data_IF_718436942624
#
_entry.id   IF_718436942624
#
_cell.length_a   1.000
_cell.length_b   1.000
_cell.length_c   1.000
_cell.angle_alpha   90.00
_cell.angle_beta   90.00
_cell.angle_gamma   90.00
#
_symmetry.space_group_name_H-M   'P 1'
#
loop_
_entity.id
_entity.type
_entity.pdbx_description
1 polymer ?
#
# COMPACT_ATOMS: atom_id res chain seq x y z
N UNK A 1 -29.73 18.27 21.75
CA UNK A 1 -29.67 18.66 20.01
C UNK A 1 -28.39 19.22 20.30
N UNK A 2 -27.40 18.58 19.53
CA UNK A 2 -26.17 19.06 18.95
C UNK A 2 -24.98 18.74 19.66
N UNK A 3 -24.12 18.29 19.02
CA UNK A 3 -23.18 18.09 18.07
C UNK A 3 -22.30 16.82 18.59
N UNK A 4 -22.02 15.57 18.13
CA UNK A 4 -21.18 14.72 17.95
C UNK A 4 -19.83 15.36 17.56
N UNK A 5 -19.04 16.42 18.17
CA UNK A 5 -17.78 16.74 17.62
C UNK A 5 -16.81 15.23 17.79
N UNK A 6 -16.95 14.53 16.87
CA UNK A 6 -15.98 13.49 16.56
C UNK A 6 -14.99 14.60 15.34
N UNK A 7 -14.05 14.29 16.81
CA UNK A 7 -12.52 15.29 15.84
C UNK A 7 -11.98 13.58 15.87
N UNK A 8 -12.31 13.42 14.60
CA UNK A 8 -11.68 12.37 13.78
C UNK A 8 -9.91 12.86 13.09
N UNK A 9 -9.57 12.88 13.85
CA UNK A 9 -7.91 13.76 13.63
C UNK A 9 -6.66 12.98 14.40
N UNK A 10 -7.07 11.79 14.71
CA UNK A 10 -5.67 11.31 14.95
C UNK A 10 -6.19 9.53 14.43
N UNK A 11 -5.97 9.03 13.30
CA UNK A 11 -5.98 7.83 12.82
C UNK A 11 -4.49 7.63 12.78
N UNK A 12 -4.31 6.40 13.59
CA UNK A 12 -2.65 6.00 13.76
C UNK A 12 -2.67 5.78 12.64
N UNK A 13 -0.95 6.08 12.47
CA UNK A 13 -0.36 6.26 11.15
C UNK A 13 -0.27 4.58 10.32
N UNK A 14 -0.48 4.58 8.80
CA UNK A 14 -1.61 3.27 8.54
C UNK A 14 0.12 2.35 8.33
N UNK A 15 1.12 3.17 8.50
CA UNK A 15 2.20 2.12 8.26
C UNK A 15 3.54 3.38 8.95
N UNK A 16 4.36 2.86 9.79
CA UNK A 16 5.20 3.32 10.85
C UNK A 16 6.51 4.78 9.78
N UNK A 17 6.32 5.65 10.34
CA UNK A 17 7.29 6.07 10.06
C UNK A 17 8.82 5.40 9.73
N UNK A 18 9.43 4.59 10.22
CA UNK A 18 10.79 4.19 10.18
C UNK A 18 10.72 2.98 9.53
N UNK A 19 9.55 2.27 9.02
CA UNK A 19 9.08 1.59 8.22
C UNK A 19 9.32 1.87 6.10
N UNK A 20 8.75 3.16 6.50
CA UNK A 20 8.60 3.74 5.18
C UNK A 20 10.17 4.29 5.09
N UNK A 21 10.64 4.79 5.91
CA UNK A 21 11.96 5.32 5.77
C UNK A 21 13.17 4.42 5.59
N UNK A 22 13.27 3.12 6.11
CA UNK A 22 14.04 1.82 6.02
C UNK A 22 13.85 1.66 4.58
N UNK A 23 12.58 1.28 3.65
CA UNK A 23 11.93 1.07 2.33
C UNK A 23 12.36 2.15 1.52
N UNK A 24 12.39 3.50 1.41
CA UNK A 24 12.75 4.61 0.93
C UNK A 24 14.53 4.60 0.52
N UNK A 25 14.74 4.26 1.76
CA UNK A 25 16.33 4.21 2.29
C UNK A 25 16.95 3.67 1.01
N UNK A 26 16.41 2.45 0.87
CA UNK A 26 16.45 0.71 0.28
C UNK A 26 16.38 1.27 -0.98
N UNK A 27 15.33 1.67 -1.59
CA UNK A 27 14.84 2.15 -2.69
C UNK A 27 16.46 2.94 -3.52
N UNK A 28 16.40 3.55 -3.07
CA UNK A 28 17.51 4.74 -2.92
C UNK A 28 19.02 3.98 -3.20
N UNK A 29 18.98 3.67 -2.37
CA UNK A 29 20.59 3.06 -2.51
C UNK A 29 20.74 1.40 -3.79
N UNK A 30 19.62 0.72 -3.52
CA UNK A 30 19.27 0.27 -5.44
C UNK A 30 19.65 1.21 -6.55
N UNK A 31 18.78 2.30 -6.36
CA UNK A 31 18.95 3.09 -7.59
C UNK A 31 20.46 3.38 -7.89
N UNK A 32 21.61 4.10 -6.47
CA UNK A 32 22.78 4.55 -6.62
C UNK A 32 23.75 3.14 -6.94
N UNK A 33 23.31 1.93 -6.68
CA UNK A 33 23.82 0.83 -6.97
C UNK A 33 23.79 0.67 -8.47
N UNK A 34 23.07 0.36 -9.29
CA UNK A 34 22.35 0.82 -10.23
C UNK A 34 23.03 1.78 -11.27
N UNK A 35 22.42 2.79 -11.02
CA UNK A 35 23.46 3.97 -11.84
C UNK A 35 24.95 4.06 -11.65
N UNK A 36 25.88 3.69 -10.61
CA UNK A 36 27.10 3.40 -10.84
C UNK A 36 27.72 2.08 -11.12
N UNK A 37 26.69 1.47 -11.63
CA UNK A 37 27.13 0.23 -12.45
C UNK A 37 28.17 -0.89 -11.49
N UNK A 38 27.46 -0.79 -10.48
CA UNK A 38 28.11 -1.74 -8.82
C UNK A 38 27.19 -3.05 -8.99
N UNK A 39 27.73 -3.97 -7.81
CA UNK A 39 27.29 -4.86 -7.97
C UNK A 39 25.90 -4.93 -7.31
N UNK A 40 24.59 -5.75 -8.11
CA UNK A 40 23.47 -5.52 -8.09
C UNK A 40 22.40 -5.35 -6.36
N UNK A 41 22.24 -4.28 -5.87
CA UNK A 41 21.88 -4.14 -4.52
C UNK A 41 20.48 -4.54 -4.85
N UNK A 42 19.37 -5.57 -4.52
CA UNK A 42 17.87 -6.00 -4.53
C UNK A 42 17.60 -5.86 -3.48
N UNK A 43 16.53 -4.32 -3.27
CA UNK A 43 16.36 -4.20 -2.06
C UNK A 43 15.11 -5.54 -1.58
N UNK A 44 15.33 -5.60 -0.42
CA UNK A 44 14.45 -7.01 0.46
C UNK A 44 12.61 -6.22 -0.01
N UNK A 45 12.75 -5.17 -0.64
CA UNK A 45 11.15 -4.49 -0.42
C UNK A 45 10.79 -4.26 -1.28
N UNK A 46 11.12 -4.95 -2.65
CA UNK A 46 11.09 -4.92 -4.05
C UNK A 46 10.04 -5.51 -4.25
N UNK A 47 9.10 -6.09 -3.46
CA UNK A 47 7.58 -6.34 -3.46
C UNK A 47 6.82 -5.50 -3.22
N UNK A 48 6.66 -4.75 -2.11
CA UNK A 48 6.05 -3.64 -1.90
C UNK A 48 5.13 -3.41 -2.41
N UNK A 49 4.00 -3.20 -2.52
CA UNK A 49 3.35 -2.39 -3.34
C UNK A 49 2.47 -1.25 -2.23
N UNK A 50 2.49 0.09 -2.93
CA UNK A 50 1.92 0.86 -2.41
C UNK A 50 0.59 1.67 -3.32
N UNK A 51 -0.26 2.38 -2.71
CA UNK A 51 -1.47 2.64 -3.11
C UNK A 51 -1.45 3.93 -3.00
N UNK A 52 -1.58 4.94 -4.14
CA UNK A 52 -2.18 6.37 -4.10
C UNK A 52 -3.25 7.00 -4.96
N UNK A 53 -4.10 7.98 -3.92
CA UNK A 53 -4.94 8.04 -4.51
C UNK A 53 -4.68 9.12 -5.48
N UNK A 54 -5.88 9.45 -6.39
CA UNK A 54 -6.00 10.04 -7.79
C UNK A 54 -6.90 11.45 -7.47
N UNK A 55 -6.66 12.52 -8.48
CA UNK A 55 -7.18 13.55 -8.46
C UNK A 55 -8.72 13.28 -8.82
N UNK A 56 -9.03 12.71 -9.77
CA UNK A 56 -9.84 12.53 -10.28
C UNK A 56 -10.68 10.84 -9.43
N UNK A 57 -10.59 10.75 -8.27
CA UNK A 57 -10.80 9.80 -6.98
C UNK A 57 -10.83 8.36 -7.30
N UNK A 58 -9.81 7.99 -8.31
CA UNK A 58 -9.46 6.36 -8.57
C UNK A 58 -8.65 6.33 -7.99
N UNK A 59 -8.00 5.14 -7.71
CA UNK A 59 -6.43 4.97 -7.11
C UNK A 59 -5.39 3.79 -8.16
N UNK A 60 -4.18 3.93 -7.65
CA UNK A 60 -3.65 3.30 -8.71
C UNK A 60 -2.39 1.89 -7.15
N UNK A 61 -2.47 0.91 -7.79
CA UNK A 61 -1.41 0.07 -7.09
C UNK A 61 -0.03 0.57 -7.91
N UNK A 62 1.14 0.71 -7.43
CA UNK A 62 2.49 1.14 -7.64
C UNK A 62 3.22 0.73 -6.68
N UNK A 63 4.42 0.99 -6.97
CA UNK A 63 5.49 0.90 -5.84
C UNK A 63 6.97 1.99 -5.80
N UNK A 64 8.11 1.47 -5.04
CA UNK A 64 8.57 2.35 -4.09
C UNK A 64 9.62 3.23 -5.47
N UNK A 65 9.81 2.50 -6.47
CA UNK A 65 10.49 2.68 -7.68
C UNK A 65 10.39 3.42 -8.51
N UNK A 66 8.98 3.66 -8.99
CA UNK A 66 7.61 4.16 -9.75
C UNK A 66 7.93 5.65 -9.06
N UNK A 67 7.48 5.48 -7.69
CA UNK A 67 7.02 6.65 -7.01
C UNK A 67 8.62 7.25 -6.40
N UNK A 68 9.93 7.06 -6.86
CA UNK A 68 10.76 7.58 -6.59
C UNK A 68 11.09 8.26 -7.91
N UNK A 69 11.33 7.52 -9.22
CA UNK A 69 11.11 8.32 -10.36
C UNK A 69 10.10 9.82 -10.51
N UNK A 70 8.93 9.18 -10.19
CA UNK A 70 8.14 10.35 -10.02
C UNK A 70 8.57 11.28 -9.60
N UNK A 71 8.84 11.55 -7.69
CA UNK A 71 9.28 12.19 -6.99
C UNK A 71 10.69 12.69 -7.27
N UNK A 72 11.33 12.35 -8.01
CA UNK A 72 12.59 13.30 -8.83
C UNK A 72 12.11 14.31 -10.14
N UNK A 73 10.70 13.66 -10.97
CA UNK A 73 10.26 14.50 -11.84
C UNK A 73 9.79 15.50 -11.97
N UNK A 74 8.54 15.96 -10.87
CA UNK A 74 7.91 16.55 -10.63
C UNK A 74 7.08 16.90 -8.95
N UNK A 75 8.41 16.35 -7.63
CA UNK A 75 8.05 16.91 -6.50
C UNK A 75 9.14 16.78 -5.60
N UNK A 76 10.34 16.91 -6.27
CA UNK A 76 11.58 17.19 -5.85
C UNK A 76 11.67 18.61 -5.28
N UNK A 77 11.48 19.39 -5.84
CA UNK A 77 11.21 21.02 -5.22
C UNK A 77 9.58 21.10 -4.66
N UNK A 78 9.07 20.11 -4.16
CA UNK A 78 7.71 20.45 -3.12
C UNK A 78 8.46 19.71 -1.55
N UNK A 79 8.85 18.47 -2.13
CA UNK A 79 9.46 18.12 -1.00
C UNK A 79 10.70 17.80 -0.66
N UNK A 80 11.27 18.16 0.83
CA UNK A 80 13.07 18.38 1.05
C UNK A 80 13.18 16.53 0.78
N UNK A 81 12.80 15.80 0.90
CA UNK A 81 13.01 14.24 0.55
C UNK A 81 12.48 13.22 0.34
N UNK A 82 12.96 12.10 -0.43
CA UNK A 82 11.89 10.78 -1.15
C UNK A 82 11.27 10.56 0.13
N UNK A 83 11.99 10.32 1.46
CA UNK A 83 11.30 9.83 2.57
C UNK A 83 9.80 10.46 3.28
N UNK A 84 10.11 11.95 2.92
CA UNK A 84 8.73 12.92 3.47
C UNK A 84 7.75 12.93 2.12
N UNK A 85 8.24 12.59 0.96
CA UNK A 85 7.34 12.37 -0.08
C UNK A 85 6.07 11.47 -0.04
N UNK A 86 7.23 10.34 0.81
CA UNK A 86 6.68 8.64 0.25
C UNK A 86 5.73 9.02 2.26
N UNK A 87 6.14 9.68 2.87
CA UNK A 87 5.26 9.57 4.52
C UNK A 87 4.25 10.28 3.83
N UNK A 88 3.89 11.78 3.40
CA UNK A 88 2.89 12.02 3.04
C UNK A 88 1.82 11.52 1.98
N UNK A 89 2.67 11.05 0.99
CA UNK A 89 1.56 9.75 0.28
C UNK A 89 0.84 9.02 0.90
N UNK A 90 1.07 8.34 2.23
CA UNK A 90 0.99 6.98 2.72
C UNK A 90 0.02 7.41 4.15
N UNK A 91 0.60 7.96 5.20
CA UNK A 91 -0.18 8.45 5.82
C UNK A 91 -0.57 10.23 5.84
N UNK A 92 -0.92 11.00 5.23
CA UNK A 92 -1.21 12.13 4.93
C UNK A 92 -1.94 12.32 3.78
N UNK A 93 -2.98 11.53 3.31
CA UNK A 93 -3.62 11.55 2.54
C UNK A 93 -3.41 12.35 0.94
N UNK A 94 -2.14 12.39 0.72
CA UNK A 94 -1.84 13.20 -0.29
C UNK A 94 -2.14 12.40 -1.79
N UNK A 95 -2.56 13.47 -2.62
CA UNK A 95 -3.03 13.16 -3.84
C UNK A 95 -2.25 13.69 -5.11
N UNK A 96 -2.03 12.08 -5.78
CA UNK A 96 -1.34 12.47 -7.19
C UNK A 96 -2.04 12.63 -8.25
N UNK A 97 -1.51 13.59 -9.12
CA UNK A 97 -1.91 13.71 -10.52
C UNK A 97 -2.46 12.74 -11.48
N UNK A 98 -3.62 12.04 -11.84
CA UNK A 98 -3.55 11.29 -13.06
C UNK A 98 -2.60 11.36 -14.27
N UNK A 99 -2.20 12.35 -15.19
CA UNK A 99 -1.83 12.34 -15.84
C UNK A 99 -0.34 12.05 -15.93
N UNK A 100 0.00 11.45 -14.63
CA UNK A 100 1.41 10.65 -14.61
C UNK A 100 1.50 9.48 -14.43
N UNK A 101 0.25 8.81 -14.71
CA UNK A 101 0.41 7.71 -14.94
C UNK A 101 -0.85 6.61 -16.47
N UNK A 102 -0.62 5.70 -16.40
CA UNK A 102 -1.43 5.27 -17.72
C UNK A 102 -3.03 5.08 -16.99
N UNK A 103 -3.72 5.21 -17.90
CA UNK A 103 -5.00 5.50 -17.29
C UNK A 103 -5.12 3.74 -16.82
N UNK A 104 -5.00 2.59 -17.62
CA UNK A 104 -5.00 1.32 -17.04
C UNK A 104 -4.39 1.10 -15.86
N UNK A 105 -3.67 1.21 -15.46
CA UNK A 105 -3.07 1.29 -14.17
C UNK A 105 -3.78 1.79 -13.06
N UNK A 106 -5.21 2.59 -13.14
CA UNK A 106 -5.79 2.71 -12.18
C UNK A 106 -7.20 1.97 -11.80
N UNK A 107 -7.64 1.86 -10.54
CA UNK A 107 -8.91 1.01 -10.60
C UNK A 107 -9.48 2.15 -9.45
N UNK A 108 -10.88 1.84 -9.59
CA UNK A 108 -11.91 2.67 -8.66
C UNK A 108 -12.02 1.54 -7.13
N UNK A 109 -12.66 1.63 -5.79
CA UNK A 109 -12.83 1.20 -4.59
C UNK A 109 -14.43 0.59 -5.17
N UNK A 110 -14.74 -0.90 -4.94
CA UNK A 110 -16.16 -1.26 -4.80
C UNK A 110 -16.83 -0.94 -3.70
N UNK A 111 -17.86 -0.29 -4.20
CA UNK A 111 -18.48 0.48 -2.88
C UNK A 111 -18.94 -0.59 -1.88
N UNK A 112 -19.64 -1.81 -2.35
CA UNK A 112 -19.97 -2.95 -1.51
C UNK A 112 -18.91 -3.43 -0.68
N UNK A 113 -17.70 -3.63 -1.05
CA UNK A 113 -16.87 -3.85 -0.07
C UNK A 113 -16.36 -2.61 0.78
N UNK A 114 -16.40 -1.68 0.10
CA UNK A 114 -15.70 -0.40 0.83
C UNK A 114 -16.76 -0.27 2.32
N UNK A 115 -18.14 -0.23 2.01
CA UNK A 115 -19.43 -0.25 3.21
C UNK A 115 -19.53 -1.34 3.87
N UNK A 116 -18.92 -2.75 3.65
CA UNK A 116 -18.82 -3.58 4.30
C UNK A 116 -17.93 -3.68 5.45
N UNK A 117 -16.68 -3.33 4.95
CA UNK A 117 -15.79 -2.97 5.82
C UNK A 117 -15.50 -2.02 6.66
N UNK A 118 -16.68 -0.77 6.40
CA UNK A 118 -16.98 0.19 7.45
C UNK A 118 -18.16 -0.50 8.45
N UNK A 119 -18.67 -1.90 8.54
CA UNK A 119 -19.65 -2.14 8.74
C UNK A 119 -19.48 -3.40 9.61
N UNK A 120 -17.81 -3.70 9.22
CA UNK A 120 -17.50 -4.76 10.20
C UNK A 120 -16.07 -4.43 11.32
N UNK A 121 -15.88 -5.17 12.13
CA UNK A 121 -14.66 -5.14 12.70
C UNK A 121 -13.64 -5.39 12.19
N UNK A 122 -12.33 -4.65 12.07
CA UNK A 122 -11.15 -5.24 10.97
C UNK A 122 -11.10 -6.69 11.24
N UNK A 123 -11.32 -7.58 12.31
CA UNK A 123 -11.04 -8.80 12.72
C UNK A 123 -12.39 -9.78 11.93
N UNK A 124 -13.48 -9.41 11.97
CA UNK A 124 -14.73 -9.94 11.05
C UNK A 124 -14.27 -10.13 9.95
N UNK A 125 -13.70 -8.47 9.22
CA UNK A 125 -12.93 -8.37 7.75
C UNK A 125 -12.33 -9.74 7.44
N UNK A 126 -11.24 -10.00 8.10
CA UNK A 126 -9.88 -10.57 8.03
C UNK A 126 -10.77 -11.84 7.99
N UNK A 127 -11.70 -12.44 8.96
CA UNK A 127 -11.80 -13.48 9.20
C UNK A 127 -12.94 -14.19 7.81
N UNK A 128 -13.79 -13.24 7.04
CA UNK A 128 -14.65 -13.32 6.11
C UNK A 128 -13.71 -13.69 4.68
N UNK A 129 -12.90 -13.15 4.59
CA UNK A 129 -12.00 -12.20 3.55
C UNK A 129 -10.40 -13.59 3.25
N UNK A 130 -10.39 -14.52 4.67
CA UNK A 130 -9.21 -14.84 4.73
C UNK A 130 -9.42 -16.38 5.52
N UNK A 131 -8.25 -17.22 4.88
CA UNK A 131 -8.34 -18.61 5.55
C UNK A 131 -7.10 -19.16 5.95
N UNK A 132 -6.61 -19.81 6.89
CA UNK A 132 -5.74 -20.75 7.67
C UNK A 132 -5.51 -21.78 6.72
N UNK A 133 -4.16 -22.04 6.15
CA UNK A 133 -4.42 -23.45 5.35
C UNK A 133 -3.78 -24.47 6.75
N UNK A 134 -4.10 -25.72 7.20
CA UNK A 134 -3.37 -26.76 8.20
C UNK A 134 -2.18 -26.71 8.27
N UNK A 135 -1.82 -26.44 9.21
CA UNK A 135 -0.37 -26.07 9.88
C UNK A 135 0.50 -24.89 9.55
N UNK A 136 -0.47 -24.18 8.84
CA UNK A 136 0.23 -22.33 8.41
C UNK A 136 -0.26 -21.81 9.33
N UNK A 137 0.64 -20.92 9.55
CA UNK A 137 0.83 -19.75 10.52
C UNK A 137 0.41 -18.46 9.88
N UNK A 138 -0.01 -18.61 8.49
CA UNK A 138 -0.27 -17.25 7.67
C UNK A 138 -1.50 -17.41 7.61
N UNK A 139 -2.30 -16.39 7.05
CA UNK A 139 -3.45 -16.42 6.29
C UNK A 139 -3.05 -16.03 4.83
N UNK A 140 -4.36 -16.48 3.85
CA UNK A 140 -4.03 -16.20 2.78
C UNK A 140 -5.74 -15.55 2.35
N UNK A 141 -5.88 -15.12 1.69
CA UNK A 141 -7.12 -14.68 0.71
C UNK A 141 -7.84 -16.18 0.06
N UNK A 142 -9.26 -15.77 0.33
CA UNK A 142 -10.01 -16.45 0.12
C UNK A 142 -10.16 -16.56 -1.54
N UNK A 143 -10.60 -17.69 -2.10
CA UNK A 143 -10.86 -17.93 -3.73
C UNK A 143 -11.55 -16.96 -4.68
N UNK A 144 -12.06 -15.94 -4.02
CA UNK A 144 -13.31 -15.34 -4.85
C UNK A 144 -13.41 -14.12 -5.38
N UNK A 145 -12.10 -13.68 -5.24
CA UNK A 145 -12.24 -12.11 -5.22
C UNK A 145 -11.10 -11.62 -6.37
N UNK A 146 -10.95 -12.67 -7.59
CA UNK A 146 -9.57 -12.65 -8.65
C UNK A 146 -9.88 -11.56 -9.87
N UNK A 147 -11.00 -10.91 -9.63
CA UNK A 147 -10.94 -10.01 -10.86
C UNK A 147 -11.45 -8.49 -10.71
N UNK A 148 -10.69 -7.47 -11.65
CA UNK A 148 -10.33 -6.13 -11.41
C UNK A 148 -10.84 -5.40 -10.07
N UNK A 149 -11.84 -4.67 -9.64
CA UNK A 149 -11.50 -3.63 -8.82
C UNK A 149 -11.30 -4.29 -6.97
N UNK A 150 -12.36 -5.67 -7.36
CA UNK A 150 -12.38 -5.85 -5.90
C UNK A 150 -11.48 -6.39 -4.97
N UNK A 151 -10.27 -7.04 -6.51
CA UNK A 151 -9.16 -7.76 -5.85
C UNK A 151 -8.22 -6.43 -4.69
N UNK A 152 -8.02 -5.57 -5.78
CA UNK A 152 -7.25 -3.80 -5.36
C UNK A 152 -8.18 -3.28 -4.71
N UNK A 153 -9.09 -3.44 -4.44
CA UNK A 153 -10.56 -2.97 -3.49
C UNK A 153 -9.52 -3.77 -1.69
N UNK A 154 -10.07 -5.10 -2.12
CA UNK A 154 -9.30 -5.89 -0.67
C UNK A 154 -7.80 -5.66 -0.12
N UNK A 155 -6.99 -5.52 -1.22
CA UNK A 155 -5.59 -4.70 -1.13
C UNK A 155 -5.58 -3.84 -0.24
N UNK A 156 -5.91 -2.95 -0.87
CA UNK A 156 -5.87 -1.30 -0.33
C UNK A 156 -6.73 -0.97 0.86
N UNK A 157 -7.86 -1.82 1.36
CA UNK A 157 -8.36 -1.97 2.40
C UNK A 157 -7.69 -2.48 3.73
N UNK A 158 -7.18 -3.81 3.48
CA UNK A 158 -5.82 -4.37 4.12
C UNK A 158 -4.67 -3.36 4.54
N UNK A 159 -3.92 -2.66 3.41
CA UNK A 159 -2.89 -1.55 3.59
C UNK A 159 -3.26 -0.94 4.49
N UNK A 160 -4.74 -0.12 4.57
CA UNK A 160 -5.01 1.05 5.38
C UNK A 160 -5.04 0.27 6.45
N UNK A 161 -4.62 -0.90 7.08
CA UNK A 161 -4.84 -0.98 8.39
C UNK A 161 -3.15 -1.94 8.65
N UNK A 162 -2.57 -1.55 7.82
CA UNK A 162 -0.75 -2.16 7.89
C UNK A 162 -0.82 -3.58 7.66
N UNK A 163 -1.30 -3.97 6.74
CA UNK A 163 -1.57 -5.40 5.77
C UNK A 163 -0.77 -5.48 4.54
N UNK A 164 -0.42 -6.24 4.06
CA UNK A 164 -0.08 -6.05 2.40
C UNK A 164 -0.16 -7.78 1.94
N UNK A 165 -1.01 -7.95 0.60
CA UNK A 165 -0.90 -8.60 0.06
C UNK A 165 0.74 -8.99 -0.50
N UNK A 166 1.06 -10.81 -0.46
CA UNK A 166 2.64 -10.90 -0.91
C UNK A 166 2.16 -12.85 -1.33
N UNK A 167 3.20 -12.84 -2.19
CA UNK A 167 3.51 -14.10 -2.67
C UNK A 167 2.06 -14.78 -3.56
N UNK A 168 2.64 -15.77 -4.71
CA UNK A 168 1.47 -16.01 -5.31
C UNK A 168 1.01 -15.08 -6.31
N UNK A 169 0.21 -15.89 -7.52
CA UNK A 169 -0.60 -15.38 -8.37
C UNK A 169 -2.12 -14.96 -8.12
N UNK A 170 -2.79 -14.57 -8.23
CA UNK A 170 -4.60 -13.81 -8.31
C UNK A 170 -5.27 -15.13 -7.39
N UNK A 171 -4.86 -15.33 -6.19
CA UNK A 171 -5.52 -16.78 -5.90
C UNK A 171 -5.51 -17.00 -4.33
N UNK A 172 -5.95 -18.22 -4.13
CA UNK A 172 -5.70 -19.04 -2.82
C UNK A 172 -4.12 -19.34 -3.12
N UNK A 173 -3.00 -18.31 -2.37
CA UNK A 173 -1.76 -18.90 -2.18
C UNK A 173 -1.08 -17.28 -2.22
N UNK A 174 -2.30 -15.95 -2.45
CA UNK A 174 -1.65 -14.69 -2.08
C UNK A 174 -1.96 -14.91 -0.33
N UNK A 175 -0.51 -14.51 0.03
CA UNK A 175 -0.68 -15.04 1.62
C UNK A 175 -0.79 -12.83 2.00
N UNK A 176 -1.28 -13.21 2.90
CA UNK A 176 -1.78 -11.60 4.45
C UNK A 176 -0.48 -10.96 4.83
N UNK A 177 0.34 -10.19 5.06
CA UNK A 177 1.09 -9.84 5.96
C UNK A 177 0.84 -8.54 6.60
N UNK A 178 1.72 -8.46 7.91
CA UNK A 178 1.76 -6.99 8.56
C UNK A 178 2.98 -6.31 8.11
N UNK A 179 3.03 -4.99 7.36
CA UNK A 179 3.95 -4.14 7.36
C UNK A 179 5.37 -4.53 8.48
N UNK A 180 4.72 -4.40 9.71
CA UNK A 180 5.20 -4.36 10.98
C UNK A 180 6.34 -4.92 11.05
N UNK A 181 6.17 -6.71 10.37
CA UNK A 181 6.81 -7.37 9.87
C UNK A 181 7.91 -7.44 9.48
N UNK A 182 8.22 -6.47 8.31
CA UNK A 182 9.09 -6.48 7.43
C UNK A 182 10.61 -5.26 8.36
N UNK A 183 10.15 -4.84 9.60
CA UNK A 183 11.33 -4.48 10.06
C UNK A 183 12.24 -5.46 10.66
N UNK A 184 11.76 -6.57 11.20
CA UNK A 184 12.06 -7.93 12.41
C UNK A 184 12.95 -8.89 11.19
N UNK A 185 13.04 -8.97 10.49
CA UNK A 185 13.64 -9.70 9.26
C UNK A 185 14.78 -8.91 8.69
#
# INVERSE_FOLDING_TARGET
MSLFSCNEKTSEPKISKELIDLISNGTLKEKESIDSKKMIYVSRYNGVKVFAKLKNGKFIETDFHELLWLYEKKFITKFDSFNEFMNELINEDFVLNENNFIETATFQLDNDLKNEFKSLSFEDFLEKYSLSKKGDKKLYLKDKFFSGNRYQTISYLLYTKGYYLGGGCLGEGTGIYEFEKLLNK
#
